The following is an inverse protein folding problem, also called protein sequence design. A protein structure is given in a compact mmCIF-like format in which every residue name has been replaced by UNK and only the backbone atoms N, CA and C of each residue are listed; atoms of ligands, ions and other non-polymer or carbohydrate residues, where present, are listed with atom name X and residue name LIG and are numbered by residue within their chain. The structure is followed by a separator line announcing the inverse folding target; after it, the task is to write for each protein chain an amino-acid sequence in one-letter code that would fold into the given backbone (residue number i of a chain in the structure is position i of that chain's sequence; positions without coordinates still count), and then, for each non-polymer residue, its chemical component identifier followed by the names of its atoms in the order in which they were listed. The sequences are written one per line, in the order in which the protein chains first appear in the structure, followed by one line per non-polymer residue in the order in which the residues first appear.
data_IF_517545974103
#
_entry.id   IF_517545974103
#
_cell.length_a   1.000
_cell.length_b   1.000
_cell.length_c   1.000
_cell.angle_alpha   90.00
_cell.angle_beta   90.00
_cell.angle_gamma   90.00
#
_symmetry.space_group_name_H-M   'P 1'
#
loop_
_entity.id
_entity.type
_entity.pdbx_description
1 polymer ?
#
# COMPACT_ATOMS: atom_id res chain seq x y z
N UNK A 1 -15.33 13.87 -3.43
CA UNK A 1 -15.75 14.53 -4.60
C UNK A 1 -17.03 14.07 -5.14
N UNK A 2 -17.65 14.99 -6.14
CA UNK A 2 -19.37 14.52 -6.86
C UNK A 2 -19.42 13.50 -7.61
N UNK A 3 -18.39 12.64 -7.62
CA UNK A 3 -18.46 11.44 -8.56
C UNK A 3 -18.25 10.13 -7.16
N UNK A 4 -18.39 10.08 -6.34
CA UNK A 4 -18.20 9.15 -5.13
C UNK A 4 -19.71 9.67 -4.82
N UNK A 5 -20.11 10.55 -4.16
CA UNK A 5 -21.58 10.67 -3.80
C UNK A 5 -22.04 10.50 -4.81
N UNK A 6 -22.41 10.69 -6.56
CA UNK A 6 -23.61 10.26 -7.45
C UNK A 6 -23.43 8.53 -7.52
N UNK A 7 -22.24 8.11 -7.03
CA UNK A 7 -21.66 6.82 -7.25
C UNK A 7 -22.51 5.73 -6.19
N UNK A 8 -22.20 6.34 -4.68
CA UNK A 8 -22.88 6.12 -3.08
C UNK A 8 -24.48 6.02 -3.47
N UNK A 9 -24.94 7.38 -3.59
CA UNK A 9 -26.40 7.26 -4.42
C UNK A 9 -27.40 6.53 -4.67
N UNK A 10 -26.59 5.48 -5.87
CA UNK A 10 -26.94 4.82 -6.99
C UNK A 10 -26.72 3.66 -6.39
N UNK A 11 -25.87 3.52 -5.86
CA UNK A 11 -25.77 2.06 -5.24
C UNK A 11 -26.81 1.71 -3.94
N UNK A 12 -27.01 3.11 -3.20
CA UNK A 12 -28.02 2.83 -1.97
C UNK A 12 -29.66 3.16 -2.95
N UNK A 13 -30.05 3.71 -3.86
CA UNK A 13 -31.41 3.69 -4.48
C UNK A 13 -31.86 2.70 -5.33
N UNK A 14 -30.42 1.92 -5.95
CA UNK A 14 -30.39 0.91 -6.10
C UNK A 14 -31.15 -0.47 -6.02
N UNK A 15 -30.29 -0.51 -4.48
CA UNK A 15 -30.64 -1.43 -3.45
C UNK A 15 -32.15 -1.54 -2.51
N UNK A 16 -32.51 0.19 -2.57
CA UNK A 16 -33.70 0.28 -2.33
C UNK A 16 -34.70 -0.01 -2.97
N UNK A 17 -34.85 0.36 -4.40
CA UNK A 17 -35.61 -0.07 -5.63
C UNK A 17 -35.82 -1.40 -5.79
N UNK A 18 -34.52 -2.51 -5.91
CA UNK A 18 -34.23 -3.49 -7.02
C UNK A 18 -33.94 -4.76 -5.51
N UNK A 19 -33.42 -4.41 -4.51
CA UNK A 19 -33.24 -6.00 -3.45
C UNK A 19 -34.31 -5.65 -2.50
N UNK A 20 -34.69 -4.06 -1.85
CA UNK A 20 -35.76 -4.56 -1.33
C UNK A 20 -37.29 -3.93 -1.34
N UNK A 21 -37.30 -3.81 -2.33
CA UNK A 21 -38.91 -2.88 -3.45
C UNK A 21 -39.55 -2.02 -2.55
N UNK A 22 -38.49 -1.03 -1.44
CA UNK A 22 -39.23 0.08 -0.92
C UNK A 22 -39.59 0.91 -1.72
N UNK A 23 -38.95 0.80 -2.49
CA UNK A 23 -39.21 2.27 -4.00
C UNK A 23 -39.78 1.68 -4.73
N UNK A 24 -40.73 2.11 -5.65
CA UNK A 24 -41.59 1.80 -7.00
C UNK A 24 -40.24 1.96 -7.93
N UNK A 25 -40.09 3.20 -7.84
CA UNK A 25 -38.92 3.79 -8.80
C UNK A 25 -37.63 4.25 -8.18
N UNK A 26 -36.60 4.79 -9.49
CA UNK A 26 -35.37 5.21 -8.73
C UNK A 26 -34.99 6.53 -8.82
N UNK A 27 -35.34 7.52 -7.74
CA UNK A 27 -35.09 9.00 -8.09
C UNK A 27 -33.63 9.17 -8.50
N UNK A 28 -32.45 8.20 -8.76
CA UNK A 28 -31.32 8.66 -9.49
C UNK A 28 -30.79 8.07 -10.53
N UNK A 29 -32.45 7.77 -10.89
CA UNK A 29 -31.64 6.74 -12.60
C UNK A 29 -30.84 7.66 -13.64
N UNK A 30 -31.42 8.66 -13.48
CA UNK A 30 -31.26 9.93 -14.85
C UNK A 30 -30.27 11.02 -14.53
N UNK A 31 -29.53 10.54 -13.03
CA UNK A 31 -28.39 11.03 -12.53
C UNK A 31 -26.89 11.03 -13.50
N UNK A 32 -26.69 12.05 -14.00
CA UNK A 32 -25.34 12.15 -14.61
C UNK A 32 -23.98 11.71 -13.61
N UNK A 33 -23.39 10.92 -13.99
CA UNK A 33 -21.65 10.66 -13.55
C UNK A 33 -21.10 11.65 -14.27
N UNK A 34 -20.58 12.60 -13.81
CA UNK A 34 -19.42 13.95 -14.15
C UNK A 34 -17.90 12.49 -15.20
N UNK A 35 -18.04 13.11 -16.32
CA UNK A 35 -16.98 12.52 -17.16
C UNK A 35 -16.11 12.44 -16.15
N UNK A 36 -15.35 11.57 -15.46
CA UNK A 36 -13.87 12.11 -15.21
C UNK A 36 -12.64 11.77 -16.36
N UNK A 37 -11.55 12.78 -16.63
CA UNK A 37 -10.74 13.03 -17.58
C UNK A 37 -10.23 11.53 -16.96
N UNK A 38 -9.73 10.52 -18.20
CA UNK A 38 -8.68 9.69 -17.84
C UNK A 38 -7.49 9.89 -17.93
N UNK A 39 -6.89 10.04 -17.36
CA UNK A 39 -5.09 10.09 -17.31
C UNK A 39 -4.64 8.98 -17.84
N UNK A 40 -3.63 8.86 -18.43
CA UNK A 40 -2.89 7.61 -18.12
C UNK A 40 -1.94 7.86 -17.07
N UNK A 41 -1.78 6.77 -15.63
CA UNK A 41 -1.02 7.07 -15.11
C UNK A 41 0.42 7.20 -15.45
N UNK A 42 1.40 8.40 -14.28
CA UNK A 42 2.26 8.40 -14.38
C UNK A 42 3.55 7.68 -14.03
N UNK A 43 4.31 6.82 -14.58
CA UNK A 43 5.34 5.77 -14.29
C UNK A 43 6.43 6.38 -14.38
N UNK A 44 7.47 5.78 -13.22
CA UNK A 44 9.02 5.87 -13.29
C UNK A 44 10.00 5.60 -14.32
N UNK A 45 10.41 6.46 -14.91
CA UNK A 45 11.62 5.35 -16.03
C UNK A 45 12.70 4.84 -15.01
N UNK A 46 13.61 3.97 -15.70
CA UNK A 46 14.53 3.53 -15.12
C UNK A 46 15.95 4.60 -14.24
N UNK A 47 16.24 5.42 -14.56
CA UNK A 47 16.69 6.47 -14.65
C UNK A 47 16.25 7.15 -13.31
N UNK A 48 14.82 7.66 -13.49
CA UNK A 48 14.37 8.00 -12.39
C UNK A 48 13.84 6.98 -10.76
N UNK A 49 13.77 5.90 -11.34
CA UNK A 49 14.10 5.21 -9.76
C UNK A 49 15.68 5.38 -9.47
N UNK A 50 16.57 5.01 -10.24
CA UNK A 50 17.69 5.19 -9.46
C UNK A 50 17.69 6.37 -9.12
N UNK A 51 17.61 7.26 -9.50
CA UNK A 51 17.86 8.89 -8.75
C UNK A 51 17.00 8.90 -7.67
N UNK A 52 15.73 8.36 -7.07
CA UNK A 52 14.85 8.16 -6.30
C UNK A 52 15.59 7.07 -5.04
N UNK A 53 16.32 5.99 -5.53
CA UNK A 53 17.14 5.40 -4.94
C UNK A 53 18.02 5.93 -4.07
N UNK A 54 19.35 6.92 -5.13
CA UNK A 54 20.04 7.36 -4.34
C UNK A 54 19.95 8.38 -3.59
N UNK A 55 18.69 8.91 -3.72
CA UNK A 55 18.25 9.78 -2.51
C UNK A 55 17.62 9.68 -1.56
N UNK A 56 17.62 8.51 -0.83
CA UNK A 56 16.89 7.67 0.51
C UNK A 56 17.60 8.18 1.55
N UNK A 57 17.20 8.99 2.64
CA UNK A 57 17.87 9.37 3.57
C UNK A 57 18.53 8.47 4.51
N UNK A 58 18.06 7.04 4.80
CA UNK A 58 18.21 5.96 5.43
C UNK A 58 17.92 4.76 5.17
N UNK A 59 18.77 3.33 5.60
CA UNK A 59 18.36 1.74 5.27
C UNK A 59 17.08 1.78 4.93
N UNK A 60 16.26 2.10 6.12
CA UNK A 60 14.68 2.05 6.30
C UNK A 60 14.24 2.42 4.82
N UNK A 61 14.54 3.67 4.54
CA UNK A 61 13.29 4.32 3.67
C UNK A 61 14.25 3.94 2.03
N UNK A 62 15.32 3.42 2.35
CA UNK A 62 15.64 2.59 1.08
C UNK A 62 14.90 1.17 0.80
N UNK A 63 15.05 0.66 1.81
CA UNK A 63 14.39 -0.48 2.16
C UNK A 63 12.99 -0.69 1.46
N UNK A 64 12.27 0.23 2.14
CA UNK A 64 11.07 0.40 1.48
C UNK A 64 10.84 0.75 0.25
N UNK A 65 11.40 1.77 -0.52
CA UNK A 65 11.87 2.02 -2.12
C UNK A 65 12.19 0.90 -2.71
N UNK A 66 13.04 -0.15 -2.38
CA UNK A 66 13.76 -0.75 -3.21
C UNK A 66 12.32 -2.39 -3.27
N UNK A 67 10.99 -2.11 -1.74
CA UNK A 67 10.45 -3.44 -1.82
C UNK A 67 9.19 -2.44 -2.99
N UNK A 68 8.92 -1.20 -2.83
CA UNK A 68 7.68 -1.08 -3.42
C UNK A 68 7.85 -1.09 -5.24
N UNK A 69 9.54 -1.03 -5.69
CA UNK A 69 9.70 -1.18 -6.90
C UNK A 69 9.81 -2.19 -7.94
N UNK A 70 9.85 -3.45 -6.75
CA UNK A 70 10.50 -4.61 -7.30
C UNK A 70 9.20 -5.77 -7.19
N UNK A 71 8.56 -5.66 -5.54
CA UNK A 71 7.57 -6.26 -5.44
C UNK A 71 6.20 -5.78 -5.82
N UNK A 72 5.73 -4.84 -6.21
CA UNK A 72 4.39 -3.93 -6.84
C UNK A 72 3.61 -4.57 -6.06
N UNK A 73 3.88 -4.17 -4.21
CA UNK A 73 3.15 -3.90 -3.30
C UNK A 73 2.02 -2.93 -2.82
N UNK A 74 0.89 -2.39 -2.24
CA UNK A 74 0.19 -1.48 -2.06
C UNK A 74 1.01 -1.27 -0.60
N UNK A 75 1.13 0.58 -0.42
CA UNK A 75 1.06 0.93 0.88
C UNK A 75 0.60 0.06 2.28
N UNK A 76 -0.39 0.32 2.44
CA UNK A 76 -1.08 -0.42 3.41
C UNK A 76 -0.17 -1.92 3.84
N UNK A 77 -0.01 -2.94 2.31
CA UNK A 77 0.37 -4.08 2.68
C UNK A 77 1.93 -4.09 3.14
N UNK A 78 2.61 -3.17 2.70
CA UNK A 78 3.88 -2.83 3.34
C UNK A 78 3.82 -2.22 4.73
N UNK A 79 2.78 -1.57 5.12
CA UNK A 79 3.01 -1.21 6.75
C UNK A 79 2.71 -1.96 6.79
N UNK A 80 2.07 -3.31 7.02
CA UNK A 80 1.30 -3.99 7.44
C UNK A 80 2.49 -5.30 8.07
N UNK A 81 3.35 -5.35 7.44
CA UNK A 81 4.65 -5.95 7.16
C UNK A 81 5.00 -6.40 8.71
N UNK A 82 5.10 -7.32 8.80
CA UNK A 82 6.03 -8.22 10.31
C UNK A 82 7.22 -8.70 9.78
N UNK A 83 7.74 -8.98 11.02
CA UNK A 83 9.02 -9.64 10.96
C UNK A 83 9.39 -11.05 10.66
N UNK A 84 7.72 -11.75 10.62
CA UNK A 84 7.61 -13.20 10.84
C UNK A 84 7.44 -13.50 8.86
N UNK A 85 7.02 -12.29 8.50
CA UNK A 85 6.59 -12.43 6.82
C UNK A 85 8.05 -12.46 5.98
N UNK A 86 8.97 -12.45 6.78
CA UNK A 86 9.89 -12.00 5.97
C UNK A 86 10.56 -13.33 6.30
N UNK A 87 10.85 -13.69 4.97
CA UNK A 87 11.81 -15.46 4.95
C UNK A 87 12.95 -15.15 4.49
N UNK A 88 14.51 -14.68 4.44
CA UNK A 88 15.18 -14.60 3.59
C UNK A 88 16.33 -15.35 2.90
N UNK A 89 16.11 -16.83 4.06
CA UNK A 89 16.57 -17.99 3.54
C UNK A 89 16.21 -18.40 2.40
N UNK A 90 15.05 -18.42 2.04
CA UNK A 90 13.94 -18.70 0.79
C UNK A 90 13.64 -17.60 0.18
N UNK A 91 14.44 -16.32 0.00
CA UNK A 91 14.14 -15.36 -0.65
C UNK A 91 12.63 -15.46 -0.97
N UNK A 92 11.62 -15.42 0.18
CA UNK A 92 10.26 -15.04 -0.26
C UNK A 92 9.97 -13.94 0.93
N UNK A 93 9.03 -13.11 0.30
CA UNK A 93 8.02 -11.95 1.68
C UNK A 93 6.61 -12.42 1.46
N UNK A 94 5.72 -12.94 2.40
CA UNK A 94 4.38 -13.32 2.73
C UNK A 94 3.84 -11.73 2.70
N UNK A 95 2.34 -11.50 1.80
CA UNK A 95 1.94 -10.31 2.21
C UNK A 95 0.44 -10.45 2.07
N UNK A 96 -0.37 -9.55 3.22
CA UNK A 96 -1.40 -10.16 3.76
C UNK A 96 -1.97 -9.05 2.94
N UNK A 97 -3.47 -9.66 1.99
CA UNK A 97 -4.16 -8.86 1.41
C UNK A 97 -5.64 -8.46 1.86
N UNK A 98 -6.01 -7.71 1.19
CA UNK A 98 -7.92 -7.48 1.21
C UNK A 98 -8.59 -8.74 1.31
N UNK A 99 -9.33 -8.86 2.39
CA UNK A 99 -9.87 -9.92 2.92
C UNK A 99 -8.88 -11.13 3.19
N UNK A 100 -8.09 -10.60 3.95
CA UNK A 100 -6.86 -11.32 4.91
C UNK A 100 -6.42 -12.66 3.77
N UNK A 101 -6.24 -12.23 2.48
CA UNK A 101 -6.00 -13.52 1.71
C UNK A 101 -4.13 -13.32 1.60
N UNK A 102 -3.36 -14.20 1.40
CA UNK A 102 -2.30 -13.81 1.86
C UNK A 102 -1.66 -14.19 0.56
N UNK A 103 -0.16 -13.72 -0.28
CA UNK A 103 0.23 -14.12 -1.15
C UNK A 103 1.72 -14.36 -1.07
N UNK A 104 2.66 -14.83 -1.74
CA UNK A 104 4.28 -14.98 -1.46
C UNK A 104 4.70 -14.27 -2.88
N UNK A 105 5.60 -13.29 -2.53
CA UNK A 105 6.73 -12.79 -3.35
C UNK A 105 7.74 -13.01 -3.51
N UNK A 106 8.69 -13.09 -4.41
CA UNK A 106 10.18 -13.92 -4.52
C UNK A 106 10.79 -12.45 -4.43
N UNK A 107 11.99 -12.41 -3.46
CA UNK A 107 12.59 -11.46 -3.08
C UNK A 107 14.07 -11.66 -4.10
N UNK A 108 14.15 -10.49 -5.06
CA UNK A 108 15.47 -10.60 -6.21
C UNK A 108 16.59 -10.12 -5.05
N UNK A 109 18.16 -10.11 -5.36
CA UNK A 109 19.33 -9.97 -4.95
C UNK A 109 18.62 -8.66 -4.00
N UNK A 110 18.30 -7.49 -4.58
CA UNK A 110 18.33 -6.11 -4.19
C UNK A 110 17.31 -6.22 -3.38
N UNK A 111 15.89 -6.67 -3.29
CA UNK A 111 15.40 -6.63 -2.04
C UNK A 111 15.88 -7.42 -1.31
N UNK A 112 16.59 -8.94 -1.28
CA UNK A 112 17.39 -8.94 0.57
C UNK A 112 18.48 -8.29 0.89
N UNK A 113 19.26 -7.44 0.14
CA UNK A 113 20.30 -7.06 0.50
C UNK A 113 19.77 -5.53 1.25
N UNK A 114 18.62 -4.96 0.87
CA UNK A 114 18.43 -3.64 1.50
C UNK A 114 17.23 -4.10 2.61
N UNK A 115 16.60 -5.21 2.50
CA UNK A 115 15.93 -6.24 3.99
C UNK A 115 17.09 -6.16 4.91
N UNK A 116 18.83 -7.35 4.83
CA UNK A 116 19.34 -7.36 5.83
C UNK A 116 20.44 -6.16 6.05
N UNK A 117 21.01 -4.86 5.20
CA UNK A 117 20.76 -3.58 5.69
C UNK A 117 19.75 -2.58 6.59
N UNK A 118 18.62 -3.22 6.30
CA UNK A 118 17.38 -2.07 7.26
C UNK A 118 17.89 -3.27 8.40
N UNK A 119 17.54 -4.48 8.58
CA UNK A 119 17.19 -5.39 9.58
C UNK A 119 18.27 -5.07 10.53
N UNK A 120 19.95 -4.66 10.39
CA UNK A 120 21.23 -4.78 10.38
C UNK A 120 21.05 -3.09 12.26
N UNK A 121 20.20 -2.15 10.90
CA UNK A 121 19.79 -1.18 11.89
C UNK A 121 18.58 -0.91 12.58
N UNK A 122 17.72 -1.69 12.49
CA UNK A 122 16.27 -1.89 13.01
C UNK A 122 16.71 -1.67 14.68
N UNK A 123 15.67 -0.25 15.49
CA UNK A 123 15.73 -0.77 16.77
C UNK A 123 14.87 -1.65 17.39
N UNK A 124 15.71 -2.30 18.04
CA UNK A 124 14.67 -3.20 18.88
C UNK A 124 14.46 -3.09 20.54
N UNK A 125 14.77 -2.06 21.01
CA UNK A 125 13.92 -1.68 22.43
C UNK A 125 13.50 -0.24 22.29
N UNK A 126 12.42 -0.38 23.42
CA UNK A 126 11.14 0.46 23.43
C UNK A 126 9.87 0.60 22.14
N UNK A 127 10.26 -0.23 21.41
CA UNK A 127 9.03 -0.67 20.54
C UNK A 127 7.49 -0.56 21.09
N UNK A 128 6.75 0.01 20.44
CA UNK A 128 5.23 -0.29 21.22
C UNK A 128 4.76 -1.26 20.43
N UNK A 129 5.12 -1.85 18.84
CA UNK A 129 4.61 -3.14 18.30
C UNK A 129 6.17 -3.81 17.99
N UNK A 130 6.81 -4.89 18.72
CA UNK A 130 7.71 -5.58 18.42
C UNK A 130 8.28 -6.50 16.85
N UNK A 131 6.88 -6.57 16.89
CA UNK A 131 6.53 -7.36 15.37
C UNK A 131 6.69 -6.67 14.21
N UNK A 132 6.01 -5.32 14.36
CA UNK A 132 6.31 -4.36 12.93
C UNK A 132 7.56 -4.55 12.32
N UNK A 133 7.73 -4.82 11.01
CA UNK A 133 8.57 -4.94 10.24
C UNK A 133 9.95 -3.22 10.32
N UNK A 134 8.77 -2.40 9.49
CA UNK A 134 9.27 -1.06 9.23
C UNK A 134 8.60 -0.17 10.57
N UNK A 135 10.23 0.29 10.82
CA UNK A 135 9.63 1.33 12.98
C UNK A 135 9.94 2.42 12.10
N UNK A 136 9.45 3.49 12.80
CA UNK A 136 9.01 5.05 12.69
C UNK A 136 10.42 5.45 13.50
N UNK A 137 10.46 6.84 13.83
CA UNK A 137 11.71 7.01 14.36
C UNK A 137 11.07 7.99 16.02
N UNK A 138 9.73 7.54 16.60
CA UNK A 138 8.53 7.70 17.22
C UNK A 138 8.81 5.99 17.78
N UNK A 139 9.26 5.26 17.60
CA UNK A 139 9.62 3.83 17.71
C UNK A 139 7.97 3.08 17.94
N UNK A 140 7.47 3.49 16.94
CA UNK A 140 6.08 2.61 16.66
C UNK A 140 6.02 2.49 14.97
N UNK A 141 5.48 1.23 14.95
CA UNK A 141 4.97 1.08 13.21
C UNK A 141 4.80 1.98 12.52
N UNK A 142 5.54 2.27 11.53
CA UNK A 142 5.54 3.51 10.19
C UNK A 142 4.41 3.87 9.55
N UNK A 143 3.35 4.90 9.86
CA UNK A 143 2.57 5.17 9.21
C UNK A 143 1.81 5.14 7.94
N UNK A 144 0.77 4.81 7.24
CA UNK A 144 0.46 4.90 5.89
C UNK A 144 1.01 6.63 5.28
N UNK A 145 0.79 7.66 6.18
CA UNK A 145 0.88 8.65 5.84
C UNK A 145 2.52 9.48 6.08
N UNK A 146 3.29 8.69 6.84
CA UNK A 146 5.06 8.61 6.72
C UNK A 146 5.21 8.27 5.46
N UNK A 147 4.79 7.22 5.14
CA UNK A 147 5.57 6.19 3.43
C UNK A 147 5.15 7.41 2.48
N UNK A 148 3.56 7.78 2.34
CA UNK A 148 3.27 8.62 1.73
C UNK A 148 4.01 10.08 1.37
N UNK A 149 4.84 10.60 2.31
CA UNK A 149 5.58 11.42 2.21
C UNK A 149 7.17 11.41 1.43
N UNK A 150 6.84 10.03 1.92
CA UNK A 150 8.79 9.57 1.00
C UNK A 150 8.80 9.27 -0.15
N UNK A 151 7.49 9.20 -1.05
CA UNK A 151 6.91 8.08 -2.24
C UNK A 151 6.41 9.90 -2.71
#
# INVERSE_FOLDING_TARGET
TRSRKVSSLRSFFTYLTNKTGKLKTNPVEQLETPKLKKSLPKYLTLEQSIELLSKAGSERDYCILVLFLNCGMRLSELVGLNLNDVHLREAKLKITGKGNKERIVYLNQACQDALKGYLAVRPHDGLLDRNALFISRQRRRISPKTVQHLV
#
